data_IF_876722327855
#
_entry.id   IF_876722327855
#
_cell.length_a   1.000
_cell.length_b   1.000
_cell.length_c   1.000
_cell.angle_alpha   90.00
_cell.angle_beta   90.00
_cell.angle_gamma   90.00
#
_symmetry.space_group_name_H-M   'P 1'
#
loop_
_entity.id
_entity.type
_entity.pdbx_description
1 polymer ?
#
# COMPACT_ATOMS: atom_id res chain seq x y z
N UNK A 1 2.11 22.63 -56.02
CA UNK A 1 2.96 22.72 -54.90
C UNK A 1 4.14 21.80 -54.99
N UNK A 2 5.51 21.58 -54.65
CA UNK A 2 6.40 20.87 -54.76
C UNK A 2 6.54 19.49 -53.44
N UNK A 3 6.10 18.19 -54.42
CA UNK A 3 5.98 17.29 -53.27
C UNK A 3 7.02 17.20 -51.84
N UNK A 4 8.12 18.39 -51.87
CA UNK A 4 9.07 18.44 -51.22
C UNK A 4 8.53 19.33 -50.17
N UNK A 5 7.62 20.31 -50.52
CA UNK A 5 7.33 21.16 -49.79
C UNK A 5 5.98 20.78 -48.56
N UNK A 6 5.21 19.86 -49.52
CA UNK A 6 4.09 18.93 -49.26
C UNK A 6 4.47 18.30 -48.11
N UNK A 7 5.82 17.12 -47.51
CA UNK A 7 6.07 16.58 -46.86
C UNK A 7 6.83 17.55 -45.94
N UNK A 8 7.47 18.66 -46.08
CA UNK A 8 8.52 19.23 -45.37
C UNK A 8 6.67 19.92 -44.10
N UNK A 9 5.76 20.10 -45.11
CA UNK A 9 4.54 20.88 -44.39
C UNK A 9 3.98 19.73 -42.98
N UNK A 10 3.66 18.91 -43.71
CA UNK A 10 3.13 17.65 -42.90
C UNK A 10 3.69 17.04 -41.68
N UNK A 11 5.51 17.18 -42.14
CA UNK A 11 6.44 17.22 -41.09
C UNK A 11 6.34 18.06 -39.81
N UNK A 12 6.38 19.24 -40.11
CA UNK A 12 6.00 20.24 -39.51
C UNK A 12 4.71 20.26 -38.62
N UNK A 13 3.64 20.38 -39.21
CA UNK A 13 2.03 20.14 -38.61
C UNK A 13 2.51 18.58 -37.41
N UNK A 14 2.69 17.64 -37.90
CA UNK A 14 2.98 16.76 -37.23
C UNK A 14 3.97 17.21 -35.75
N UNK A 15 4.74 17.84 -35.75
CA UNK A 15 5.87 18.34 -34.84
C UNK A 15 5.03 19.40 -34.21
N UNK A 16 4.50 19.96 -34.17
CA UNK A 16 3.43 20.79 -33.85
C UNK A 16 2.39 19.98 -33.31
N UNK A 17 1.87 19.23 -33.74
CA UNK A 17 0.28 18.20 -32.75
C UNK A 17 1.13 17.35 -31.34
N UNK A 18 2.60 17.20 -31.71
CA UNK A 18 3.26 16.14 -30.73
C UNK A 18 3.45 17.63 -29.29
N UNK A 19 4.46 18.37 -29.80
CA UNK A 19 4.70 19.76 -28.99
C UNK A 19 3.27 20.39 -28.09
N UNK A 20 2.04 20.45 -28.95
CA UNK A 20 0.83 20.76 -28.30
C UNK A 20 0.35 19.79 -27.57
N UNK A 21 0.34 18.68 -27.94
CA UNK A 21 0.25 17.30 -27.18
C UNK A 21 0.81 17.35 -25.80
N UNK A 22 2.22 17.48 -25.77
CA UNK A 22 2.98 17.34 -24.77
C UNK A 22 3.33 18.61 -23.56
N UNK A 23 2.74 19.67 -24.33
CA UNK A 23 2.59 20.73 -23.55
C UNK A 23 1.30 20.76 -22.49
N UNK A 24 0.29 20.16 -23.22
CA UNK A 24 -1.25 19.88 -22.68
C UNK A 24 -0.97 18.92 -21.20
N UNK A 25 -0.25 17.87 -21.96
CA UNK A 25 0.14 16.50 -20.74
C UNK A 25 0.95 17.59 -19.33
N UNK A 26 1.77 18.39 -19.82
CA UNK A 26 2.85 18.53 -18.77
C UNK A 26 1.52 20.13 -18.17
N UNK A 27 0.99 20.37 -18.36
CA UNK A 27 0.04 21.58 -18.02
C UNK A 27 -1.09 21.15 -17.16
N UNK A 28 -2.01 19.83 -17.78
CA UNK A 28 -2.99 19.09 -17.07
C UNK A 28 -2.27 18.11 -15.87
N UNK A 29 -1.25 17.96 -16.04
CA UNK A 29 -0.06 16.80 -15.09
C UNK A 29 -1.11 15.54 -14.58
N UNK A 30 -1.80 14.83 -15.50
CA UNK A 30 -2.94 13.64 -15.47
C UNK A 30 -2.13 12.80 -13.92
N UNK A 31 -1.20 12.58 -13.68
CA UNK A 31 -0.92 11.65 -12.55
C UNK A 31 -0.06 12.11 -11.37
N UNK A 32 0.08 13.60 -11.36
CA UNK A 32 0.77 14.34 -10.80
C UNK A 32 2.35 14.29 -10.84
N UNK A 33 3.31 13.76 -12.14
CA UNK A 33 3.96 13.64 -12.54
C UNK A 33 5.34 14.86 -12.10
N UNK A 34 4.82 15.54 -12.67
CA UNK A 34 6.08 16.65 -12.31
C UNK A 34 5.54 18.09 -10.99
N UNK A 35 4.08 17.33 -10.35
CA UNK A 35 3.63 18.11 -9.33
C UNK A 35 3.10 19.25 -9.88
N UNK A 36 2.56 19.46 -10.82
CA UNK A 36 1.85 20.90 -11.30
C UNK A 36 0.24 20.75 -11.23
N UNK A 37 -0.43 20.86 -10.26
CA UNK A 37 -1.63 21.12 -9.64
C UNK A 37 -2.26 22.44 -10.81
N UNK A 38 -3.51 21.07 -11.50
CA UNK A 38 -3.86 22.52 -12.90
C UNK A 38 -5.06 22.86 -12.16
N UNK A 39 -5.15 24.00 -12.09
CA UNK A 39 -6.16 24.83 -11.35
C UNK A 39 -7.58 24.79 -12.67
N UNK A 40 -7.30 24.64 -13.20
CA UNK A 40 -8.86 24.21 -14.58
C UNK A 40 -9.07 22.87 -14.23
N UNK A 41 -8.05 21.91 -13.58
CA UNK A 41 -8.37 20.20 -13.50
C UNK A 41 -8.56 19.68 -12.05
N UNK A 42 -9.10 20.50 -10.80
CA UNK A 42 -8.41 19.96 -9.75
C UNK A 42 -8.87 18.91 -9.27
N UNK A 43 -9.46 18.21 -10.02
CA UNK A 43 -9.86 16.72 -9.71
C UNK A 43 -9.00 16.00 -10.09
N UNK A 44 -8.45 14.65 -9.32
CA UNK A 44 -7.03 13.98 -9.59
C UNK A 44 -7.84 12.46 -9.67
N UNK A 45 -7.83 12.11 -10.67
CA UNK A 45 -8.06 10.15 -11.00
C UNK A 45 -7.21 9.57 -9.83
N UNK A 46 -7.17 8.98 -8.78
CA UNK A 46 -6.46 8.08 -8.10
C UNK A 46 -6.04 6.72 -8.43
N UNK A 47 -4.63 6.98 -8.37
CA UNK A 47 -3.95 5.51 -9.12
C UNK A 47 -2.91 4.80 -7.84
N UNK A 48 -3.07 3.97 -7.15
CA UNK A 48 -1.49 3.51 -6.59
C UNK A 48 -0.28 3.50 -6.86
N UNK A 49 -0.21 3.04 -8.71
CA UNK A 49 0.65 3.10 -9.52
C UNK A 49 0.94 3.84 -10.27
N UNK A 50 0.00 5.11 -10.36
CA UNK A 50 0.58 6.40 -11.64
C UNK A 50 0.50 6.69 -10.23
N UNK A 51 -0.01 7.91 -9.24
CA UNK A 51 -0.44 8.88 -8.75
C UNK A 51 0.93 8.76 -7.51
N UNK A 52 0.99 7.56 -6.84
CA UNK A 52 1.89 7.73 -5.42
C UNK A 52 2.96 7.93 -5.97
N UNK A 53 3.67 7.98 -7.01
CA UNK A 53 4.91 8.80 -7.40
C UNK A 53 5.02 9.92 -7.66
N UNK A 54 4.22 10.77 -7.88
CA UNK A 54 3.89 12.28 -8.03
C UNK A 54 3.60 12.46 -6.37
N UNK A 55 2.87 12.04 -6.02
CA UNK A 55 2.60 12.23 -4.48
C UNK A 55 4.06 12.15 -3.36
N UNK A 56 4.56 11.26 -3.46
CA UNK A 56 5.99 11.20 -2.68
C UNK A 56 6.59 12.02 -3.02
N UNK A 57 6.88 12.54 -4.36
CA UNK A 57 8.03 13.45 -4.44
C UNK A 57 8.05 14.65 -4.73
N UNK A 58 6.21 15.60 -4.71
CA UNK A 58 5.70 16.83 -4.48
C UNK A 58 4.78 17.20 -3.41
N UNK A 59 4.33 16.28 -2.74
CA UNK A 59 3.59 16.39 -1.52
C UNK A 59 4.66 17.29 -0.33
N UNK A 60 4.26 17.92 0.50
CA UNK A 60 4.87 17.96 1.57
C UNK A 60 4.45 17.48 2.72
N UNK A 61 5.36 16.62 3.56
CA UNK A 61 4.82 16.12 4.49
C UNK A 61 5.95 15.40 5.45
N UNK A 62 5.94 15.01 6.96
CA UNK A 62 6.78 14.53 7.36
C UNK A 62 6.79 12.92 7.98
N UNK A 63 5.41 12.81 7.66
CA UNK A 63 4.81 11.40 7.80
C UNK A 63 4.51 10.55 6.30
N UNK A 64 4.96 9.14 6.49
CA UNK A 64 4.22 8.53 5.17
C UNK A 64 3.46 6.92 5.60
N UNK A 65 2.66 6.99 4.91
CA UNK A 65 1.71 5.54 5.58
C UNK A 65 1.91 4.81 4.14
N UNK A 66 2.90 3.39 4.18
CA UNK A 66 2.67 2.67 3.11
C UNK A 66 1.99 1.16 3.95
N UNK A 67 1.60 0.42 2.80
CA UNK A 67 0.96 -1.14 3.25
C UNK A 67 0.29 -1.18 1.81
N UNK A 68 -0.38 -2.62 2.22
CA UNK A 68 -1.51 -3.01 1.05
C UNK A 68 -2.77 -2.35 0.92
N UNK A 69 -4.22 -2.57 0.31
CA UNK A 69 -5.06 -2.27 0.19
C UNK A 69 -5.82 -2.03 1.58
N UNK A 70 -4.96 -2.97 2.64
CA UNK A 70 -5.41 -2.65 4.09
C UNK A 70 -5.25 -1.74 4.66
N UNK A 71 -4.39 -0.59 4.17
CA UNK A 71 -4.32 0.95 4.71
C UNK A 71 -5.31 2.25 3.93
N UNK A 72 -5.53 1.47 2.07
CA UNK A 72 -6.61 1.96 1.64
C UNK A 72 -7.33 3.10 1.61
N UNK A 73 -8.46 2.79 2.95
CA UNK A 73 -9.17 3.50 3.44
C UNK A 73 -9.26 4.19 4.47
N UNK A 74 -7.59 4.54 5.08
CA UNK A 74 -7.23 5.16 5.96
C UNK A 74 -7.78 6.72 6.08
N UNK A 75 -8.15 6.84 6.68
CA UNK A 75 -8.56 8.56 7.04
C UNK A 75 -6.75 9.46 7.40
N UNK A 76 -6.61 10.13 6.78
CA UNK A 76 -5.26 10.80 6.73
C UNK A 76 -5.57 12.06 7.86
N UNK A 77 -6.68 12.94 7.83
CA UNK A 77 -7.32 13.66 8.92
C UNK A 77 -7.30 13.01 10.38
N UNK A 78 -7.14 11.87 10.43
CA UNK A 78 -7.77 11.32 11.77
C UNK A 78 -6.09 10.64 11.88
N UNK A 79 -5.60 10.29 11.41
CA UNK A 79 -4.14 9.96 11.77
C UNK A 79 -3.20 11.37 11.67
N UNK A 80 -3.33 12.16 11.22
CA UNK A 80 -2.81 13.73 11.63
C UNK A 80 -3.16 14.05 12.45
N UNK A 81 -4.15 14.33 13.22
CA UNK A 81 -5.22 14.77 14.61
C UNK A 81 -4.41 13.69 15.39
N UNK A 82 -4.64 12.50 15.62
CA UNK A 82 -4.12 11.62 16.68
C UNK A 82 -2.44 11.23 17.06
N UNK A 83 -1.88 11.24 15.68
CA UNK A 83 -0.30 11.44 15.83
C UNK A 83 0.27 12.63 15.64
N UNK A 84 -0.48 13.76 15.56
CA UNK A 84 0.23 14.84 15.41
C UNK A 84 1.59 15.11 14.55
N UNK A 85 1.37 14.92 13.05
CA UNK A 85 1.78 14.91 12.20
C UNK A 85 1.47 15.26 10.44
N UNK A 86 2.31 15.37 10.23
CA UNK A 86 1.67 15.52 8.39
C UNK A 86 1.82 14.45 7.41
N UNK A 87 0.79 14.05 7.25
CA UNK A 87 0.64 12.89 6.80
C UNK A 87 0.67 12.11 5.29
N UNK A 88 1.00 11.83 4.28
CA UNK A 88 0.70 11.19 3.21
C UNK A 88 0.39 9.45 3.04
N UNK A 89 -0.66 9.02 2.44
CA UNK A 89 -0.64 7.89 2.52
C UNK A 89 -0.44 7.23 0.81
N UNK A 90 0.37 6.13 1.24
CA UNK A 90 0.79 5.64 -0.24
C UNK A 90 0.84 4.22 -0.28
N UNK A 91 -0.34 3.20 -0.37
CA UNK A 91 -1.01 2.47 -0.56
C UNK A 91 -0.62 1.49 -1.89
N UNK A 92 -0.28 0.22 -1.57
CA UNK A 92 0.08 -0.63 -3.63
C UNK A 92 -0.80 -1.90 -3.10
N UNK A 93 -1.97 -1.85 -3.80
CA UNK A 93 -2.73 -3.31 -3.87
C UNK A 93 -2.39 -4.38 -3.79
N UNK A 94 -1.97 -4.96 -2.87
CA UNK A 94 -1.06 -6.87 -3.06
C UNK A 94 0.04 -6.48 -3.38
N UNK A 95 1.02 -4.74 -2.72
CA UNK A 95 2.02 -4.56 -2.93
C UNK A 95 2.90 -5.90 -2.40
N UNK A 96 4.54 -5.70 -2.63
CA UNK A 96 5.61 -6.77 -1.76
C UNK A 96 6.53 -5.50 -1.14
N UNK A 97 7.25 -5.89 -0.39
CA UNK A 97 7.88 -5.42 0.26
C UNK A 97 8.64 -4.40 -1.08
N UNK A 98 9.01 -4.96 -2.27
CA UNK A 98 10.12 -4.23 -3.26
C UNK A 98 8.92 -2.93 -3.72
N UNK A 99 7.32 -2.97 -3.43
CA UNK A 99 7.25 -2.08 -4.11
C UNK A 99 6.82 -1.07 -3.11
N UNK A 100 6.81 -1.31 -1.62
CA UNK A 100 7.22 -0.49 -0.54
C UNK A 100 8.32 0.20 -0.48
N UNK A 101 9.23 -0.62 -0.81
CA UNK A 101 10.93 0.24 -0.84
C UNK A 101 11.25 1.10 -1.67
N UNK A 102 10.40 0.57 -2.67
CA UNK A 102 10.34 1.53 -4.42
C UNK A 102 9.99 3.13 -3.89
N UNK A 103 8.13 3.00 -3.53
CA UNK A 103 8.08 4.00 -3.05
C UNK A 103 8.34 5.28 -1.68
N UNK A 104 8.99 3.96 -0.96
CA UNK A 104 9.86 4.85 0.23
C UNK A 104 11.40 5.61 -0.15
N UNK A 105 11.66 4.56 -1.07
CA UNK A 105 12.78 4.77 -1.84
C UNK A 105 12.83 6.82 -2.64
N UNK A 106 11.57 6.80 -2.72
CA UNK A 106 11.18 8.39 -3.81
C UNK A 106 10.54 9.44 -2.48
N UNK A 107 10.16 8.67 -1.48
CA UNK A 107 9.71 9.97 -0.33
C UNK A 107 11.04 10.67 0.21
N UNK A 108 12.30 9.76 0.58
CA UNK A 108 13.77 10.35 1.14
C UNK A 108 14.23 10.73 -0.16
N UNK A 109 13.72 10.16 -1.26
CA UNK A 109 14.90 11.40 -2.28
C UNK A 109 13.97 13.17 -2.72
N UNK A 110 12.58 13.04 -2.00
CA UNK A 110 11.73 13.76 -2.16
C UNK A 110 12.30 15.61 -1.93
N UNK A 111 13.23 15.64 -0.73
CA UNK A 111 13.70 16.09 -0.15
C UNK A 111 12.74 16.82 1.12
N UNK A 112 11.72 16.20 1.66
CA UNK A 112 10.84 16.10 2.69
C UNK A 112 12.12 15.51 4.08
N UNK A 113 11.56 16.49 5.20
CA UNK A 113 12.42 15.80 6.09
C UNK A 113 11.31 14.50 7.13
N UNK A 114 11.60 13.36 6.31
CA UNK A 114 10.49 12.33 6.74
C UNK A 114 11.03 11.56 8.41
N UNK A 115 10.17 12.16 8.77
CA UNK A 115 10.44 11.83 10.63
C UNK A 115 9.85 10.25 11.31
N UNK A 116 8.82 9.88 10.35
CA UNK A 116 7.96 8.32 10.41
C UNK A 116 7.50 7.83 9.28
N UNK A 117 7.29 6.49 9.13
CA UNK A 117 7.12 5.60 8.45
C UNK A 117 6.54 4.40 8.89
N UNK A 118 5.08 4.94 8.99
CA UNK A 118 4.02 3.64 9.13
C UNK A 118 3.92 2.69 7.96
N UNK A 119 4.11 1.57 8.39
CA UNK A 119 3.90 0.19 7.18
C UNK A 119 3.46 -0.62 7.88
N UNK A 120 1.92 -0.84 7.00
CA UNK A 120 1.47 -2.15 7.25
C UNK A 120 2.12 -3.63 7.12
N UNK A 121 2.57 -4.45 7.51
CA UNK A 121 2.97 -5.20 7.06
C UNK A 121 2.23 -6.58 7.13
N UNK A 122 1.99 -7.76 6.27
CA UNK A 122 1.37 -8.32 6.04
C UNK A 122 1.81 -9.87 5.91
N UNK A 123 1.43 -11.28 6.10
CA UNK A 123 2.20 -12.42 5.78
C UNK A 123 1.85 -12.10 3.92
N UNK A 124 1.26 -11.60 2.81
CA UNK A 124 1.61 -11.57 2.05
C UNK A 124 3.15 -11.27 1.55
N UNK A 125 2.74 -9.77 1.98
CA UNK A 125 4.44 -9.09 1.87
C UNK A 125 5.55 -10.00 2.45
N UNK A 126 5.58 -10.56 3.48
CA UNK A 126 6.55 -11.51 3.65
C UNK A 126 7.06 -13.00 2.52
N UNK A 127 5.62 -12.96 2.17
CA UNK A 127 6.01 -14.30 1.44
C UNK A 127 6.08 -14.25 -0.30
N UNK A 128 5.50 -12.80 -0.32
CA UNK A 128 5.78 -12.59 -1.86
C UNK A 128 7.20 -12.15 -2.89
N UNK A 129 7.31 -11.73 -3.88
CA UNK A 129 8.95 -11.71 -4.75
C UNK A 129 9.47 -10.55 -3.68
N UNK A 130 10.99 -10.71 -3.29
CA UNK A 130 11.42 -9.27 -2.49
C UNK A 130 12.02 -8.95 -3.50
N UNK A 131 11.98 -8.94 -5.10
CA UNK A 131 12.98 -8.44 -6.26
C UNK A 131 12.00 -7.84 -7.61
N UNK A 132 10.98 -8.11 -7.43
CA UNK A 132 9.51 -7.74 -8.71
C UNK A 132 8.70 -6.73 -7.87
N UNK A 133 7.86 -5.95 -8.77
CA UNK A 133 6.74 -5.23 -8.52
C UNK A 133 5.68 -5.99 -8.39
N UNK A 134 4.32 -6.02 -7.63
CA UNK A 134 3.35 -7.00 -7.61
C UNK A 134 2.72 -6.64 -9.15
N UNK A 135 2.62 -5.72 -9.47
CA UNK A 135 2.34 -5.40 -11.00
C UNK A 135 2.94 -4.36 -12.10
N UNK A 136 3.45 -4.60 -13.10
CA UNK A 136 3.99 -3.46 -13.99
C UNK A 136 3.80 -2.25 -13.64
N UNK A 137 5.01 -1.26 -13.25
CA UNK A 137 5.06 0.15 -13.29
C UNK A 137 5.38 0.81 -14.55
N UNK A 138 5.26 2.08 -14.27
CA UNK A 138 5.51 2.90 -15.28
C UNK A 138 6.93 3.60 -14.88
N UNK A 139 7.56 2.83 -14.94
CA UNK A 139 9.77 3.32 -14.31
C UNK A 139 9.81 4.77 -14.52
N UNK A 140 8.83 5.20 -15.86
CA UNK A 140 9.56 6.96 -16.04
C UNK A 140 8.86 7.35 -14.54
N UNK A 141 7.75 7.16 -14.27
CA UNK A 141 7.32 7.96 -13.18
C UNK A 141 8.49 7.52 -11.58
N UNK A 142 9.07 6.66 -11.86
CA UNK A 142 9.26 6.39 -10.73
C UNK A 142 11.00 6.05 -10.57
N UNK A 143 11.76 6.93 -11.79
CA UNK A 143 12.73 7.42 -11.22
C UNK A 143 13.34 9.02 -11.21
N UNK A 144 14.26 9.13 -11.40
CA UNK A 144 14.70 10.72 -11.68
C UNK A 144 15.40 11.35 -13.09
N UNK A 145 14.96 9.89 -14.06
CA UNK A 145 15.95 10.21 -15.62
C UNK A 145 14.70 10.70 -16.06
N UNK A 146 14.65 12.69 -16.45
CA UNK A 146 13.97 13.21 -17.36
C UNK A 146 14.18 12.68 -18.61
N UNK A 147 15.53 12.15 -19.09
CA UNK A 147 15.28 11.87 -20.59
C UNK A 147 14.43 10.72 -21.04
N UNK A 148 13.15 9.85 -20.15
CA UNK A 148 12.95 9.22 -20.42
C UNK A 148 10.86 9.74 -20.34
N UNK A 149 10.69 11.08 -20.36
CA UNK A 149 9.62 11.67 -19.78
C UNK A 149 9.20 11.87 -20.91
N UNK A 150 9.34 11.70 -22.30
CA UNK A 150 9.07 11.40 -23.32
C UNK A 150 7.78 10.56 -23.37
N UNK A 151 8.25 9.42 -22.46
CA UNK A 151 7.29 7.57 -22.33
C UNK A 151 5.96 8.71 -21.86
N UNK A 152 5.65 10.02 -20.29
CA UNK A 152 5.04 10.34 -20.15
C UNK A 152 4.39 11.55 -20.78
N UNK A 153 4.84 12.19 -21.28
CA UNK A 153 4.76 13.58 -22.18
C UNK A 153 3.81 13.20 -23.44
N UNK A 154 3.85 12.03 -24.03
CA UNK A 154 3.16 11.62 -24.99
C UNK A 154 2.78 10.19 -24.90
N UNK A 155 2.24 9.95 -23.77
CA UNK A 155 1.45 9.28 -23.57
C UNK A 155 -0.51 9.37 -23.58
N UNK A 156 -0.79 8.53 -24.58
CA UNK A 156 -1.97 8.90 -25.35
C UNK A 156 -2.95 8.24 -24.17
N UNK A 157 -2.50 6.83 -23.14
CA UNK A 157 -3.26 6.42 -22.13
C UNK A 157 -3.44 6.85 -20.98
N UNK A 158 -2.41 7.29 -20.35
CA UNK A 158 -2.57 8.23 -19.57
C UNK A 158 -3.31 9.72 -19.80
N UNK A 159 -3.18 10.40 -20.89
CA UNK A 159 -4.07 11.20 -20.95
C UNK A 159 -5.75 11.22 -21.12
N UNK A 160 -6.03 9.87 -21.73
CA UNK A 160 -7.18 9.35 -21.87
C UNK A 160 -7.64 8.66 -20.51
N UNK A 161 -7.36 7.72 -20.39
CA UNK A 161 -7.76 7.40 -18.69
C UNK A 161 -7.23 8.09 -17.00
N UNK A 162 -6.99 9.28 -17.40
CA UNK A 162 -6.61 10.15 -16.04
C UNK A 162 -6.80 11.66 -16.33
N UNK A 163 -6.29 11.78 -17.84
CA UNK A 163 -6.48 13.24 -18.08
C UNK A 163 -7.70 13.39 -18.51
N UNK A 164 -8.54 12.85 -19.21
CA UNK A 164 -9.74 13.31 -19.46
C UNK A 164 -10.91 12.60 -18.35
N UNK A 165 -10.62 11.80 -17.15
CA UNK A 165 -11.39 11.72 -16.47
C UNK A 165 -11.03 12.84 -15.58
N UNK A 166 -9.60 13.45 -15.43
CA UNK A 166 -9.59 14.35 -14.44
C UNK A 166 -10.37 15.67 -14.83
N UNK A 167 -10.72 16.26 -16.29
CA UNK A 167 -11.13 17.09 -16.79
C UNK A 167 -12.91 16.86 -16.56
N UNK A 168 -13.22 15.31 -17.30
CA UNK A 168 -14.94 15.34 -16.20
C UNK A 168 -15.34 15.58 -15.14
N UNK A 169 -14.42 15.36 -14.29
CA UNK A 169 -14.62 14.90 -12.52
C UNK A 169 -14.61 16.37 -12.22
N UNK A 170 -13.75 17.29 -12.98
CA UNK A 170 -13.54 18.98 -12.45
C UNK A 170 -14.78 19.32 -12.69
N UNK A 171 -15.18 19.47 -14.17
CA UNK A 171 -16.48 19.52 -14.79
C UNK A 171 -17.75 19.25 -13.37
N UNK A 172 -17.86 18.02 -13.33
CA UNK A 172 -18.54 17.45 -12.10
C UNK A 172 -19.00 17.79 -10.93
N UNK A 173 -18.00 19.09 -10.55
CA UNK A 173 -17.24 19.53 -9.13
C UNK A 173 -17.23 18.31 -8.36
N UNK A 174 -16.25 17.28 -8.37
CA UNK A 174 -16.01 16.15 -7.66
C UNK A 174 -14.78 16.34 -6.61
N UNK A 175 -14.63 15.90 -5.74
CA UNK A 175 -13.52 16.43 -4.78
C UNK A 175 -12.31 14.99 -5.10
N UNK A 176 -11.10 15.87 -5.69
CA UNK A 176 -10.13 14.51 -5.68
C UNK A 176 -9.69 14.14 -4.76
N UNK A 177 -9.56 12.48 -4.71
CA UNK A 177 -8.95 11.25 -3.89
C UNK A 177 -7.32 11.68 -4.03
N UNK A 178 -6.97 11.57 -4.78
CA UNK A 178 -5.35 11.73 -5.05
C UNK A 178 -4.66 11.94 -3.93
N UNK A 179 -5.35 13.41 -3.19
CA UNK A 179 -4.80 13.97 -1.68
C UNK A 179 -4.89 12.76 -0.80
N UNK A 180 -4.59 13.52 0.09
CA UNK A 180 -4.40 12.91 1.50
C UNK A 180 -5.64 12.07 2.17
N UNK A 181 -6.86 12.12 2.03
CA UNK A 181 -7.84 12.02 2.12
C UNK A 181 -8.31 10.38 1.75
N UNK A 182 -9.00 9.49 2.77
CA UNK A 182 -9.05 8.39 2.32
C UNK A 182 -10.15 7.96 0.98
N UNK A 183 -9.70 7.07 0.40
CA UNK A 183 -10.67 6.06 -0.39
C UNK A 183 -11.45 5.18 0.27
N UNK A 184 -12.48 5.58 0.87
CA UNK A 184 -13.50 4.62 1.04
C UNK A 184 -13.66 3.62 0.38
N UNK A 185 -12.66 1.80 0.43
CA UNK A 185 -13.31 1.03 -0.25
C UNK A 185 -14.76 0.74 0.09
N UNK A 186 -15.45 0.85 -1.08
CA UNK A 186 -16.87 0.54 -1.33
C UNK A 186 -17.25 -1.21 -0.89
N UNK A 187 -18.23 -1.60 -0.31
CA UNK A 187 -18.84 -3.37 0.31
C UNK A 187 -19.41 -2.69 0.99
N UNK A 188 -19.86 -4.06 0.97
CA UNK A 188 -20.96 -4.40 1.98
C UNK A 188 -20.17 -5.28 3.24
N UNK A 189 -20.26 -4.32 4.30
CA UNK A 189 -19.51 -4.89 6.06
C UNK A 189 -20.43 -5.16 6.41
N UNK A 190 -20.83 -6.87 6.16
CA UNK A 190 -21.65 -7.57 6.62
C UNK A 190 -21.10 -8.80 7.02
N UNK A 191 -21.74 -9.18 8.46
CA UNK A 191 -21.41 -11.14 7.98
C UNK A 191 -21.86 -11.97 7.08
N UNK A 192 -22.93 -11.93 6.43
CA UNK A 192 -23.63 -12.15 5.45
C UNK A 192 -22.94 -11.69 4.19
N UNK A 193 -22.53 -10.59 3.44
CA UNK A 193 -21.34 -10.44 2.30
C UNK A 193 -20.50 -10.85 2.85
N UNK A 194 -19.63 -11.14 4.13
CA UNK A 194 -18.03 -11.46 4.46
C UNK A 194 -18.17 -12.91 4.23
N UNK A 195 -19.37 -13.99 4.70
CA UNK A 195 -19.42 -15.22 4.30
C UNK A 195 -19.85 -15.40 2.84
N UNK A 196 -20.66 -14.67 2.16
CA UNK A 196 -20.64 -15.15 0.77
C UNK A 196 -19.76 -14.71 0.17
N UNK A 197 -18.71 -14.10 0.32
CA UNK A 197 -17.36 -14.28 -0.58
C UNK A 197 -16.58 -14.99 -0.24
N UNK A 198 -17.13 -15.96 0.78
CA UNK A 198 -15.48 -16.99 1.07
C UNK A 198 -15.74 -18.28 1.17
N UNK A 199 -15.20 -18.56 -0.35
CA UNK A 199 -15.19 -19.69 -0.18
C UNK A 199 -14.05 -20.91 0.71
N UNK A 200 -14.30 -21.45 1.34
CA UNK A 200 -13.88 -22.46 2.28
C UNK A 200 -13.49 -23.26 1.54
N UNK A 201 -12.02 -23.55 1.63
CA UNK A 201 -11.16 -24.83 1.16
C UNK A 201 -10.97 -25.79 1.87
N UNK A 202 -11.27 -27.13 1.07
CA UNK A 202 -11.27 -28.25 1.82
C UNK A 202 -9.77 -28.48 2.48
N UNK A 203 -9.78 -29.20 3.60
CA UNK A 203 -8.84 -29.49 4.27
C UNK A 203 -7.61 -30.10 3.99
N UNK A 204 -6.29 -29.34 3.68
CA UNK A 204 -5.27 -30.31 3.26
C UNK A 204 -5.02 -31.14 4.42
N UNK A 205 -3.93 -31.82 3.36
CA UNK A 205 -3.36 -33.38 4.11
C UNK A 205 -1.58 -32.97 4.05
N UNK A 206 -1.69 -31.81 3.29
CA UNK A 206 -0.06 -31.40 3.31
C UNK A 206 0.13 -30.19 4.03
N UNK A 207 1.64 -29.90 4.56
CA UNK A 207 1.57 -29.05 5.66
C UNK A 207 2.88 -27.99 4.86
N UNK A 208 2.61 -26.80 5.28
CA UNK A 208 4.28 -26.25 4.49
C UNK A 208 4.86 -25.75 5.30
N UNK A 209 6.53 -25.50 5.00
CA UNK A 209 7.37 -25.91 5.98
C UNK A 209 8.04 -24.18 5.49
N UNK A 210 8.05 -23.60 6.80
CA UNK A 210 8.95 -22.25 7.01
C UNK A 210 10.06 -22.38 6.06
N UNK A 211 10.89 -23.86 6.94
CA UNK A 211 12.18 -23.65 6.27
C UNK A 211 12.50 -23.79 4.62
N UNK A 212 13.51 -23.47 4.21
CA UNK A 212 13.80 -23.54 2.56
C UNK A 212 13.27 -22.53 1.56
N UNK A 213 12.65 -22.77 0.76
CA UNK A 213 12.17 -21.48 0.00
C UNK A 213 11.65 -20.31 0.84
N UNK A 214 10.23 -20.37 1.37
CA UNK A 214 9.62 -19.45 2.66
C UNK A 214 10.67 -18.25 3.22
N UNK A 215 11.51 -19.02 3.69
CA UNK A 215 12.53 -18.35 4.98
C UNK A 215 13.09 -17.61 3.96
N UNK A 216 13.93 -18.10 2.55
CA UNK A 216 14.55 -17.34 1.86
C UNK A 216 13.81 -16.33 1.47
N UNK A 217 12.34 -16.00 0.97
CA UNK A 217 11.64 -15.40 1.07
C UNK A 217 11.68 -14.21 1.71
N UNK A 218 11.08 -14.41 3.15
CA UNK A 218 11.23 -13.58 4.00
C UNK A 218 12.48 -13.01 4.63
N UNK A 219 13.56 -13.34 4.47
CA UNK A 219 14.80 -12.91 4.51
C UNK A 219 15.03 -12.09 3.53
N UNK A 220 14.53 -12.46 2.31
CA UNK A 220 14.78 -11.33 0.87
C UNK A 220 13.59 -9.74 1.03
N UNK A 221 12.29 -10.39 1.80
CA UNK A 221 11.88 -8.89 2.17
C UNK A 221 12.56 -8.36 3.14
N UNK A 222 12.63 -8.60 4.48
CA UNK A 222 12.94 -8.43 5.59
C UNK A 222 14.40 -7.36 5.04
N UNK A 223 15.26 -7.99 3.80
CA UNK A 223 15.95 -7.15 3.74
C UNK A 223 15.62 -5.51 2.95
N UNK A 224 14.95 -5.70 2.18
CA UNK A 224 14.13 -4.44 1.47
C UNK A 224 13.93 -3.37 2.81
N UNK A 225 13.39 -4.14 3.79
CA UNK A 225 12.78 -2.92 5.08
C UNK A 225 14.23 -2.52 5.52
N UNK A 226 15.22 -3.91 6.05
CA UNK A 226 16.12 -3.33 6.83
C UNK A 226 16.85 -2.35 6.10
N UNK A 227 17.29 -2.16 4.88
CA UNK A 227 17.82 -1.55 3.98
C UNK A 227 17.90 0.11 3.98
N UNK A 228 16.48 0.12 4.28
CA UNK A 228 15.55 1.34 4.62
C UNK A 228 15.96 1.92 6.18
N UNK A 229 15.62 0.98 6.96
CA UNK A 229 15.85 0.88 8.89
C UNK A 229 17.22 1.72 8.75
N UNK A 230 18.41 0.71 8.17
CA UNK A 230 19.87 1.16 8.13
C UNK A 230 20.18 2.64 7.47
N UNK A 231 19.39 3.02 6.35
CA UNK A 231 20.04 4.26 5.76
C UNK A 231 19.39 5.80 6.26
N UNK A 232 17.76 5.15 7.04
CA UNK A 232 17.59 6.30 7.82
C UNK A 232 17.64 6.06 9.32
N UNK A 233 18.67 6.11 10.09
CA UNK A 233 18.42 5.68 11.25
C UNK A 233 17.79 7.22 12.39
N UNK A 234 17.89 8.37 11.66
CA UNK A 234 16.93 9.26 12.55
C UNK A 234 15.51 8.98 11.80
N UNK A 235 15.10 8.33 10.99
CA UNK A 235 13.56 8.24 11.06
C UNK A 235 12.91 6.72 12.02
N UNK A 236 11.34 6.96 12.43
CA UNK A 236 11.39 6.22 12.85
C UNK A 236 10.07 5.34 12.16
N UNK A 237 10.63 3.90 12.24
CA UNK A 237 10.03 2.85 10.90
C UNK A 237 8.36 2.26 12.25
N UNK A 238 7.71 2.20 11.85
CA UNK A 238 6.16 1.70 13.09
C UNK A 238 5.70 0.47 11.95
N UNK A 239 6.34 -0.47 12.07
CA UNK A 239 5.14 -1.54 11.68
C UNK A 239 4.10 -1.88 12.23
N UNK A 240 3.13 -2.36 12.03
CA UNK A 240 1.97 -2.87 12.38
C UNK A 240 1.25 -4.09 11.31
N UNK A 241 0.96 -5.22 12.05
CA UNK A 241 0.05 -6.48 11.63
C UNK A 241 -1.19 -6.07 11.70
N UNK A 242 -2.20 -6.08 10.55
CA UNK A 242 -3.53 -5.68 10.82
C UNK A 242 -4.56 -6.77 11.04
N UNK A 243 -5.43 -6.78 11.42
CA UNK A 243 -6.29 -8.17 12.38
C UNK A 243 -7.41 -8.64 10.92
N UNK A 244 -6.45 -9.51 10.44
CA UNK A 244 -7.56 -9.98 9.22
C UNK A 244 -8.41 -10.73 9.90
N UNK A 245 -9.95 -11.02 9.67
CA UNK A 245 -10.65 -11.69 10.22
C UNK A 245 -10.11 -13.05 10.55
N UNK A 246 -10.95 -13.65 10.99
CA UNK A 246 -11.32 -15.29 11.61
C UNK A 246 -10.84 -16.33 10.25
N UNK A 247 -11.58 -15.72 9.15
CA UNK A 247 -11.75 -16.69 7.87
C UNK A 247 -10.54 -16.86 7.19
N UNK A 248 -9.31 -15.59 7.64
CA UNK A 248 -8.45 -15.95 7.11
C UNK A 248 -7.48 -16.94 7.70
N UNK A 249 -7.68 -16.95 8.91
CA UNK A 249 -7.31 -17.79 9.67
C UNK A 249 -7.74 -19.50 9.59
N UNK A 250 -8.76 -19.77 9.45
CA UNK A 250 -9.75 -20.96 8.77
C UNK A 250 -8.80 -21.16 7.84
N UNK A 251 -8.67 -20.23 6.81
CA UNK A 251 -8.16 -20.51 5.45
C UNK A 251 -6.72 -21.08 5.55
N UNK A 252 -5.96 -20.67 5.73
CA UNK A 252 -4.62 -21.18 6.40
C UNK A 252 -4.17 -22.19 7.33
N UNK A 253 -5.19 -22.35 7.93
CA UNK A 253 -5.36 -23.80 8.87
C UNK A 253 -5.81 -24.99 7.78
N UNK A 254 -6.91 -24.58 7.02
CA UNK A 254 -7.22 -25.35 6.08
C UNK A 254 -6.38 -25.87 4.82
N UNK A 255 -5.47 -24.81 4.41
CA UNK A 255 -4.64 -24.95 3.45
C UNK A 255 -3.08 -25.94 3.96
N UNK A 256 -3.14 -25.84 5.33
CA UNK A 256 -1.86 -26.27 5.73
C UNK A 256 -0.25 -25.15 6.00
N UNK A 257 -0.80 -24.23 5.59
CA UNK A 257 0.28 -23.38 5.72
C UNK A 257 0.15 -22.26 7.04
N UNK A 258 -0.46 -22.40 8.32
CA UNK A 258 -0.80 -21.40 9.23
C UNK A 258 0.39 -21.69 10.06
N UNK A 259 1.24 -23.05 10.34
CA UNK A 259 2.31 -22.95 11.51
C UNK A 259 3.24 -21.82 10.35
N UNK A 260 3.91 -22.50 9.41
CA UNK A 260 4.79 -21.74 8.31
C UNK A 260 5.07 -20.47 8.56
N UNK A 261 3.28 -19.75 8.54
CA UNK A 261 2.85 -18.74 8.21
C UNK A 261 3.39 -17.91 9.65
N UNK A 262 3.17 -18.33 10.61
CA UNK A 262 3.25 -17.83 12.11
C UNK A 262 4.94 -18.08 12.31
N UNK A 263 5.49 -18.73 11.75
CA UNK A 263 6.76 -19.01 12.10
C UNK A 263 7.61 -17.84 11.09
N UNK A 264 6.97 -17.50 10.06
CA UNK A 264 7.51 -16.62 9.26
C UNK A 264 7.40 -14.82 9.97
N UNK A 265 6.53 -15.09 10.69
CA UNK A 265 5.89 -13.61 11.11
C UNK A 265 6.66 -13.66 12.31
N UNK A 266 7.07 -14.94 13.30
CA UNK A 266 7.78 -14.95 14.37
C UNK A 266 9.35 -14.21 13.92
N UNK A 267 9.61 -14.50 12.83
CA UNK A 267 10.84 -14.32 12.27
C UNK A 267 11.16 -13.44 12.12
N UNK A 268 10.26 -12.65 11.53
CA UNK A 268 9.81 -11.08 10.97
C UNK A 268 10.40 -9.88 12.10
N UNK A 269 9.45 -9.89 13.34
CA UNK A 269 8.77 -9.19 14.12
C UNK A 269 10.79 -9.70 15.16
N UNK A 270 11.03 -10.68 15.36
CA UNK A 270 12.49 -10.91 15.80
C UNK A 270 13.34 -10.25 15.08
N UNK A 271 13.36 -9.91 14.11
CA UNK A 271 14.53 -9.67 13.28
C UNK A 271 14.35 -7.46 13.16
N UNK A 272 12.57 -7.52 13.30
CA UNK A 272 13.00 -6.10 13.55
C UNK A 272 12.81 -5.20 14.65
N UNK A 273 12.99 -6.30 15.71
CA UNK A 273 12.75 -5.59 16.68
C UNK A 273 14.72 -5.46 17.21
N UNK A 274 15.15 -5.45 16.36
CA UNK A 274 16.55 -5.87 16.46
C UNK A 274 17.00 -3.75 16.31
N UNK A 275 16.42 -3.67 16.11
CA UNK A 275 16.73 -2.32 15.41
C UNK A 275 16.05 -0.97 16.14
N UNK A 276 16.93 -0.10 17.09
CA UNK A 276 16.15 1.26 18.04
C UNK A 276 15.41 1.76 17.21
N UNK A 277 15.50 2.35 15.87
CA UNK A 277 14.62 3.00 15.52
C UNK A 277 13.30 2.71 14.83
N UNK A 278 12.75 1.37 15.52
CA UNK A 278 11.54 0.55 15.04
C UNK A 278 10.49 0.25 16.10
N UNK A 279 9.25 0.58 16.11
CA UNK A 279 8.02 -0.18 16.39
C UNK A 279 7.46 -0.77 15.67
N UNK A 280 6.91 -1.77 16.12
CA UNK A 280 5.92 -2.96 15.98
C UNK A 280 4.51 -3.30 17.05
N UNK A 281 3.80 -3.14 16.29
CA UNK A 281 2.21 -3.53 16.78
C UNK A 281 1.86 -4.91 16.36
N UNK A 282 1.23 -5.67 17.30
CA UNK A 282 0.21 -6.84 16.39
C UNK A 282 -1.06 -7.10 16.84
N UNK A 283 -2.12 -6.42 15.73
CA UNK A 283 -3.22 -6.69 16.15
C UNK A 283 -3.99 -8.12 15.59
N UNK A 284 -3.45 -9.02 14.90
CA UNK A 284 -3.88 -10.08 14.31
C UNK A 284 -4.64 -11.05 15.05
N UNK A 285 -3.99 -10.66 16.99
CA UNK A 285 -4.53 -11.16 17.78
C UNK A 285 -5.88 -10.95 18.55
N UNK A 286 -6.30 -9.77 17.94
CA UNK A 286 -7.41 -8.83 18.84
C UNK A 286 -9.04 -10.18 18.63
N UNK A 287 -9.05 -11.02 19.53
CA UNK A 287 -10.11 -11.67 19.38
C UNK A 287 -11.58 -11.12 18.93
N UNK A 288 -11.96 -10.09 19.78
CA UNK A 288 -13.21 -9.83 19.62
C UNK A 288 -13.21 -8.73 18.45
N UNK A 289 -12.34 -8.30 17.76
CA UNK A 289 -12.21 -7.83 16.22
C UNK A 289 -12.75 -8.79 14.79
N UNK A 290 -11.61 -10.03 15.12
CA UNK A 290 -11.20 -10.72 14.15
C UNK A 290 -12.19 -11.42 13.70
N UNK A 291 -12.91 -12.17 15.04
CA UNK A 291 -14.06 -12.57 15.03
C UNK A 291 -15.73 -12.43 14.91
N UNK A 292 -15.91 -10.78 14.78
CA UNK A 292 -16.54 -10.47 14.38
C UNK A 292 -16.91 -10.01 12.62
N UNK A 293 -17.52 -10.57 12.02
CA UNK A 293 -17.90 -10.43 10.71
C UNK A 293 -18.54 -8.81 10.09
N UNK A 294 -18.82 -8.80 11.05
CA UNK A 294 -19.60 -7.28 10.62
C UNK A 294 -18.51 -5.71 10.17
N UNK A 295 -17.16 -6.43 10.46
CA UNK A 295 -16.18 -5.40 10.52
C UNK A 295 -15.92 -5.74 9.34
N UNK A 296 -16.20 -6.91 8.29
CA UNK A 296 -15.33 -7.17 6.83
C UNK A 296 -16.72 -7.21 5.81
N UNK A 297 -15.83 -7.31 4.51
CA UNK A 297 -16.60 -6.92 3.04
C UNK A 297 -16.06 -8.40 2.11
N UNK A 298 -15.25 -9.07 2.70
CA UNK A 298 -14.60 -10.34 3.01
C UNK A 298 -13.29 -10.98 3.89
N UNK A 299 -12.69 -12.12 3.58
CA UNK A 299 -12.03 -12.80 4.74
C UNK A 299 -10.67 -11.84 5.55
N UNK A 300 -10.36 -10.87 4.41
CA UNK A 300 -9.47 -9.63 5.11
C UNK A 300 -9.77 -8.84 4.64
N UNK A 301 -10.54 -7.69 4.05
CA UNK A 301 -10.93 -6.29 3.90
C UNK A 301 -11.75 -5.81 4.91
N UNK A 302 -11.36 -5.17 5.64
CA UNK A 302 -12.13 -4.35 6.74
C UNK A 302 -12.63 -3.30 6.54
N UNK A 303 -13.85 -2.50 7.65
CA UNK A 303 -14.08 -1.50 7.04
C UNK A 303 -13.06 -0.22 7.69
N UNK A 304 -13.26 1.08 6.86
CA UNK A 304 -12.10 2.59 7.25
C UNK A 304 -12.74 2.89 9.15
N UNK A 305 -13.43 2.27 9.51
CA UNK A 305 -13.75 2.18 11.15
C UNK A 305 -12.19 1.36 11.96
N UNK A 306 -12.11 0.46 11.68
CA UNK A 306 -10.99 -0.45 11.88
C UNK A 306 -9.25 0.45 11.75
N UNK A 307 -8.67 0.97 11.12
CA UNK A 307 -8.25 2.11 10.40
C UNK A 307 -8.55 3.07 11.52
N UNK A 308 -9.25 3.70 11.25
CA UNK A 308 -9.01 4.49 12.67
C UNK A 308 -8.67 4.10 14.54
N UNK A 309 -9.53 2.45 14.44
CA UNK A 309 -9.14 1.91 15.39
C UNK A 309 -7.52 1.86 15.54
N UNK A 310 -7.06 1.27 14.49
CA UNK A 310 -5.66 0.94 14.57
C UNK A 310 -5.13 2.27 14.88
N UNK A 311 -5.09 3.43 14.30
CA UNK A 311 -4.55 4.98 14.57
C UNK A 311 -4.52 5.38 15.98
N UNK A 312 -5.73 5.19 16.63
CA UNK A 312 -6.03 5.24 18.10
C UNK A 312 -5.27 4.52 18.89
N UNK A 313 -5.22 3.23 18.43
CA UNK A 313 -4.23 1.75 19.47
C UNK A 313 -2.95 2.25 19.24
N UNK A 314 -2.27 2.63 18.13
CA UNK A 314 -0.88 3.34 17.92
C UNK A 314 -0.67 4.66 18.89
N UNK A 315 -1.49 4.98 18.89
CA UNK A 315 -0.96 6.86 19.55
C UNK A 315 -1.34 6.16 21.13
N UNK A 316 -2.07 5.70 21.55
CA UNK A 316 -2.07 5.06 22.78
C UNK A 316 -0.98 3.99 23.17
N UNK A 317 0.11 3.15 22.38
CA UNK A 317 1.05 2.51 22.46
C UNK A 317 0.53 1.17 22.65
N UNK A 318 -0.77 1.21 22.63
CA UNK A 318 -1.79 -0.11 22.58
C UNK A 318 -1.34 -1.53 21.89
N UNK A 319 -1.04 -2.54 21.94
CA UNK A 319 -0.94 -3.71 21.06
C UNK A 319 0.59 -3.76 21.02
N UNK A 320 1.53 -2.75 21.71
CA UNK A 320 3.06 -2.82 21.05
C UNK A 320 4.02 -4.66 21.62
N UNK A 321 4.89 -4.66 20.86
CA UNK A 321 5.34 -5.54 20.38
C UNK A 321 6.87 -5.11 20.71
N UNK A 322 7.79 -6.22 21.66
CA UNK A 322 8.58 -5.93 22.11
C UNK A 322 9.50 -7.03 22.61
N UNK A 323 10.73 -6.67 22.10
CA UNK A 323 11.72 -8.24 22.49
C UNK A 323 11.05 -9.09 23.80
N UNK A 324 10.84 -8.56 24.95
CA UNK A 324 10.26 -9.21 26.09
C UNK A 324 9.22 -10.19 25.66
N UNK A 325 8.05 -9.87 24.92
CA UNK A 325 6.79 -10.33 24.35
C UNK A 325 6.50 -10.34 23.19
N UNK A 326 6.95 -10.55 22.47
CA UNK A 326 6.88 -11.47 21.33
C UNK A 326 6.25 -12.68 21.21
N UNK A 327 7.05 -13.52 21.97
CA UNK A 327 6.73 -14.66 21.36
C UNK A 327 5.39 -15.21 22.78
N UNK A 328 5.36 -14.88 23.11
CA UNK A 328 4.20 -15.03 24.27
C UNK A 328 2.84 -14.47 23.24
N UNK A 329 2.97 -13.51 22.68
CA UNK A 329 1.93 -12.84 21.44
C UNK A 329 1.46 -13.55 20.43
N UNK A 330 2.70 -14.23 20.03
CA UNK A 330 3.06 -15.17 18.61
C UNK A 330 1.93 -16.36 19.45
N UNK A 331 2.74 -17.07 20.60
CA UNK A 331 2.02 -18.01 21.12
C UNK A 331 0.47 -18.08 21.89
N UNK A 332 0.06 -17.14 21.92
CA UNK A 332 -1.77 -16.44 22.39
C UNK A 332 -2.29 -16.46 20.98
N UNK A 333 -1.91 -16.14 19.64
CA UNK A 333 -2.09 -16.06 18.08
C UNK A 333 -2.79 -17.96 17.88
N UNK A 334 -1.22 -18.76 18.07
CA UNK A 334 -1.39 -19.40 17.33
C UNK A 334 -2.58 -20.39 18.35
N UNK A 335 -2.44 -20.53 19.73
CA UNK A 335 -3.51 -20.77 20.46
C UNK A 335 -5.00 -20.63 20.28
N UNK A 336 -5.27 -19.33 19.84
CA UNK A 336 -6.86 -18.64 19.81
C UNK A 336 -6.86 -19.15 18.21
N UNK A 337 -6.00 -19.30 17.50
CA UNK A 337 -6.59 -19.97 16.10
C UNK A 337 -7.04 -21.28 15.87
N UNK A 338 -5.90 -22.03 16.93
CA UNK A 338 -6.00 -23.61 16.89
C UNK A 338 -7.26 -23.77 17.07
N UNK A 339 -7.45 -23.50 18.61
CA UNK A 339 -9.02 -23.85 19.24
C UNK A 339 -9.84 -23.00 19.07
N UNK A 340 -10.11 -22.19 18.06
CA UNK A 340 -11.51 -21.74 17.85
C UNK A 340 -12.41 -22.39 16.96
N UNK A 341 -13.59 -21.98 17.77
CA UNK A 341 -14.57 -22.85 16.98
C UNK A 341 -15.00 -22.74 15.75
N UNK A 342 -14.44 -22.76 14.70
CA UNK A 342 -14.80 -22.59 13.27
C UNK A 342 -16.15 -22.77 12.43
N UNK A 343 -16.80 -24.26 13.33
CA UNK A 343 -18.08 -24.85 12.57
C UNK A 343 -19.17 -23.78 13.26
N UNK A 344 -19.29 -22.88 14.64
CA UNK A 344 -20.30 -21.71 14.56
C UNK A 344 -20.10 -21.19 13.74
N UNK A 345 -19.46 -20.63 12.95
CA UNK A 345 -19.45 -19.35 12.56
C UNK A 345 -20.09 -19.75 10.89
N UNK A 346 -20.35 -21.27 10.96
CA UNK A 346 -21.14 -21.33 9.24
C UNK A 346 -22.25 -22.27 9.67
#
# INVERSE_FOLDING_TARGET
MNDKKWSLLLICALLLTLVIFAGAMYILDPVLGYGTECSLTPYYTYSTIYTNPGIARHYHYDTVLVGTSMVQNTDVDVCEELLDCDMVRLPYSGGTSYDMKTILDLCFESGNDLKTVYWELDQFQLDASSKEHRYPVPEYLYNNDWTDDISYLLNLDIMYHYGMNNILGSLRGQTSLAERRGITLGGDFSRDATLASYNRPAQSNTFRSFEGNMKTKVEGNLKNMVSLIEAHPDTEFVFFFPPFSILYWDRELRNGTFDATMDATEYAISALLSYDNVRLYFYQAEEEIISDLDHYKDYSHYGEWINNMITEWIAEDYGRVTPDNYQQIILNMRNMVQNYDYESVF
#
